data_IF_649180268516
#
_entry.id   IF_649180268516
#
_cell.length_a   1.000
_cell.length_b   1.000
_cell.length_c   1.000
_cell.angle_alpha   90.00
_cell.angle_beta   90.00
_cell.angle_gamma   90.00
#
_symmetry.space_group_name_H-M   'P 1'
#
loop_
_entity.id
_entity.type
_entity.pdbx_description
1 polymer ?
#
# COMPACT_ATOMS: atom_id res chain seq x y z
N UNK A 1 7.62 -7.78 -14.57
CA UNK A 1 7.05 -6.87 -14.55
C UNK A 1 6.13 -6.88 -13.36
N UNK A 2 6.13 -5.59 -12.20
CA UNK A 2 5.73 -5.78 -10.98
C UNK A 2 4.64 -4.63 -10.70
N UNK A 3 4.01 -4.80 -9.91
CA UNK A 3 2.66 -4.31 -9.08
C UNK A 3 3.26 -4.34 -8.09
N UNK A 4 2.96 -2.56 -7.88
CA UNK A 4 2.79 -1.82 -6.38
C UNK A 4 1.77 -1.48 -6.15
N UNK A 5 0.91 -1.98 -5.43
CA UNK A 5 -0.37 -0.84 -4.79
C UNK A 5 -0.51 -1.02 -2.92
N UNK A 6 -0.53 0.70 -3.34
CA UNK A 6 -1.10 1.44 -2.45
C UNK A 6 -2.88 1.68 -2.13
N UNK A 7 -3.14 1.21 -0.75
CA UNK A 7 -4.57 0.86 -0.69
C UNK A 7 -4.90 2.05 0.08
N UNK A 8 -6.00 2.76 -0.39
CA UNK A 8 -6.83 3.97 0.21
C UNK A 8 -8.26 4.15 -0.20
N UNK A 9 -8.92 4.83 0.33
CA UNK A 9 -10.49 5.31 -0.67
C UNK A 9 -9.89 6.55 -1.35
N UNK A 10 -10.77 6.67 -2.37
CA UNK A 10 -11.06 7.77 -3.22
C UNK A 10 -11.60 8.79 -2.84
N UNK A 11 -11.19 9.82 -3.23
CA UNK A 11 -12.17 11.28 -2.75
C UNK A 11 -11.30 12.04 -1.94
N UNK A 12 -12.10 13.33 -2.10
CA UNK A 12 -11.55 14.52 -1.06
C UNK A 12 -11.51 14.26 0.32
N UNK A 13 -12.54 13.66 0.76
CA UNK A 13 -12.92 13.20 2.12
C UNK A 13 -11.68 12.24 3.18
N UNK A 14 -11.17 11.66 1.90
CA UNK A 14 -10.29 10.47 3.14
C UNK A 14 -8.65 10.97 2.73
N UNK A 15 -8.90 11.86 1.99
CA UNK A 15 -7.31 12.42 1.88
C UNK A 15 -7.15 12.83 3.35
N UNK A 16 -5.26 12.12 3.53
CA UNK A 16 -4.46 12.34 5.15
C UNK A 16 -5.61 11.72 6.03
N UNK A 17 -6.36 10.52 5.70
CA UNK A 17 -6.61 10.00 6.86
C UNK A 17 -6.08 8.39 6.75
N UNK A 18 -5.95 8.18 8.13
CA UNK A 18 -4.76 6.74 8.58
C UNK A 18 -5.06 5.82 7.74
N UNK A 19 -6.49 5.30 6.96
CA UNK A 19 -6.37 4.65 5.96
C UNK A 19 -5.88 4.73 4.72
N UNK A 20 -5.22 6.20 4.23
CA UNK A 20 -5.24 6.15 3.03
C UNK A 20 -3.54 6.05 3.07
N UNK A 21 -2.91 5.81 3.77
CA UNK A 21 -0.79 5.87 4.00
C UNK A 21 -0.76 5.05 2.71
N UNK A 22 -1.31 4.15 2.06
CA UNK A 22 -0.91 3.34 1.03
C UNK A 22 -0.79 4.22 -0.16
N UNK A 23 -1.59 5.09 -0.15
CA UNK A 23 -2.23 5.70 -1.53
C UNK A 23 -0.76 7.10 -1.21
N UNK A 24 -0.30 7.55 -0.27
CA UNK A 24 0.66 8.66 0.43
C UNK A 24 1.76 8.18 -0.35
N UNK A 25 2.21 6.76 0.00
CA UNK A 25 3.50 6.13 0.06
C UNK A 25 3.95 6.02 -1.37
N UNK A 26 2.56 5.67 -2.23
CA UNK A 26 2.79 5.63 -4.02
C UNK A 26 2.57 7.21 -4.34
N UNK A 27 2.09 8.24 -3.63
CA UNK A 27 2.05 9.39 -4.37
C UNK A 27 3.79 10.22 -4.19
N UNK A 28 4.10 9.40 -3.45
CA UNK A 28 5.25 10.26 -2.68
C UNK A 28 6.44 9.87 -3.62
N UNK A 29 6.40 8.42 -3.44
CA UNK A 29 7.32 7.47 -4.64
C UNK A 29 7.12 8.13 -6.08
N UNK A 30 5.92 8.37 -6.86
CA UNK A 30 6.14 8.94 -7.77
C UNK A 30 6.44 10.49 -7.88
N UNK A 31 6.27 10.83 -7.34
CA UNK A 31 7.15 11.86 -6.80
C UNK A 31 8.42 12.40 -7.40
N UNK A 32 9.34 11.87 -6.78
CA UNK A 32 10.58 11.76 -7.51
C UNK A 32 11.19 11.39 -8.90
N UNK A 33 9.76 10.68 -9.34
CA UNK A 33 10.17 11.16 -10.90
C UNK A 33 9.17 11.84 -11.59
N UNK A 34 8.72 13.32 -11.25
CA UNK A 34 8.20 14.24 -11.36
C UNK A 34 6.75 13.48 -12.09
N UNK A 35 6.34 12.03 -11.62
CA UNK A 35 5.20 11.45 -12.24
C UNK A 35 4.12 11.84 -10.58
N UNK A 36 2.77 11.48 -11.33
CA UNK A 36 1.82 10.66 -10.21
C UNK A 36 0.54 9.63 -10.85
N UNK A 37 0.02 9.11 -10.32
CA UNK A 37 -0.76 8.36 -10.83
C UNK A 37 -2.43 8.77 -12.00
N UNK A 38 -1.44 9.31 -13.52
CA UNK A 38 -2.18 9.56 -14.57
C UNK A 38 -3.09 9.16 -15.28
N UNK A 39 -2.54 7.68 -15.73
CA UNK A 39 -4.44 6.48 -15.82
C UNK A 39 -5.19 6.36 -15.30
N UNK A 40 -5.49 5.91 -16.21
CA UNK A 40 -7.11 4.93 -15.47
C UNK A 40 -7.57 4.04 -16.01
N UNK A 41 -8.03 2.90 -15.37
CA UNK A 41 -8.40 1.79 -16.08
C UNK A 41 -8.90 0.88 -14.83
N UNK A 42 -10.21 -0.11 -15.26
CA UNK A 42 -10.19 -0.94 -14.38
C UNK A 42 -10.96 -0.49 -12.68
N UNK A 43 -11.33 0.93 -12.70
CA UNK A 43 -11.31 1.64 -11.37
C UNK A 43 -10.35 1.77 -10.44
N UNK A 44 -9.44 1.82 -11.38
CA UNK A 44 -8.01 2.22 -10.75
C UNK A 44 -7.34 2.67 -11.16
N UNK A 45 -6.25 4.06 -10.90
CA UNK A 45 -5.46 5.48 -11.23
C UNK A 45 -4.45 4.57 -11.29
N UNK A 46 -3.02 4.44 -12.37
CA UNK A 46 -1.60 4.46 -12.09
C UNK A 46 -0.82 4.94 -12.86
N UNK A 47 0.00 4.87 -12.70
CA UNK A 47 1.08 4.81 -13.97
C UNK A 47 2.50 4.08 -13.96
N UNK A 48 2.81 3.90 -15.09
CA UNK A 48 3.94 3.03 -14.77
C UNK A 48 5.37 3.56 -14.98
N UNK A 49 6.25 3.22 -14.61
CA UNK A 49 7.70 3.47 -14.57
C UNK A 49 8.70 2.45 -15.02
N UNK A 50 9.89 2.24 -15.56
CA UNK A 50 10.80 1.53 -16.13
C UNK A 50 11.92 1.75 -15.45
N UNK A 51 12.02 0.60 -14.32
CA UNK A 51 12.63 0.59 -12.86
C UNK A 51 14.14 -0.54 -13.40
N UNK A 52 15.18 -0.43 -13.62
CA UNK A 52 16.33 -1.92 -13.70
C UNK A 52 15.95 -2.37 -15.08
N UNK A 53 15.04 -1.54 -16.31
CA UNK A 53 15.06 -2.32 -17.07
C UNK A 53 13.70 -2.76 -17.12
N UNK A 54 13.15 -2.89 -16.13
CA UNK A 54 11.24 -3.70 -15.79
C UNK A 54 10.27 -2.56 -15.72
N UNK A 55 9.26 -3.02 -16.35
CA UNK A 55 8.21 -2.53 -16.48
C UNK A 55 7.62 -2.69 -14.56
N UNK A 56 7.22 -1.49 -14.08
CA UNK A 56 6.93 -1.55 -12.67
C UNK A 56 5.08 -0.63 -12.90
N UNK A 57 4.55 -1.44 -12.69
CA UNK A 57 2.74 -0.38 -12.31
C UNK A 57 2.78 -0.16 -10.96
N UNK A 58 2.37 1.23 -10.75
CA UNK A 58 1.73 2.02 -9.75
C UNK A 58 0.46 2.05 -9.53
N UNK A 59 0.09 1.40 -8.67
CA UNK A 59 -1.59 1.17 -8.50
C UNK A 59 -2.25 1.64 -7.33
N UNK A 60 -3.09 3.16 -7.32
CA UNK A 60 -3.87 3.07 -6.35
C UNK A 60 -5.39 2.60 -6.57
N UNK A 61 -6.00 1.78 -6.35
CA UNK A 61 -7.58 1.21 -6.44
C UNK A 61 -8.63 2.51 -6.23
N UNK A 62 -9.39 2.39 -7.00
CA UNK A 62 -10.57 3.80 -6.92
C UNK A 62 -11.86 3.75 -6.43
N UNK A 63 -12.31 2.19 -6.00
CA UNK A 63 -13.55 1.68 -4.99
C UNK A 63 -12.92 2.20 -3.62
N UNK A 64 -13.70 1.98 -2.88
CA UNK A 64 -13.89 1.88 -1.84
C UNK A 64 -12.84 0.63 -0.88
N UNK A 65 -12.20 0.68 0.31
CA UNK A 65 -11.24 -0.31 0.66
C UNK A 65 -11.63 -1.74 0.44
N UNK A 66 -13.21 -1.72 0.76
CA UNK A 66 -13.50 -3.45 1.12
C UNK A 66 -13.81 -3.81 -0.49
N UNK A 67 -13.53 -3.32 -1.30
CA UNK A 67 -13.44 -3.57 -2.79
C UNK A 67 -12.21 -3.17 -3.14
N UNK A 68 -10.84 -3.20 -2.79
CA UNK A 68 -9.72 -3.04 -3.14
C UNK A 68 -9.16 -4.30 -4.22
N UNK A 69 -9.67 -5.95 -3.49
CA UNK A 69 -9.52 -6.94 -4.26
C UNK A 69 -10.09 -7.05 -5.62
N UNK A 70 -11.12 -6.42 -6.33
CA UNK A 70 -11.81 -6.37 -7.34
C UNK A 70 -10.53 -5.76 -8.22
N UNK A 71 -10.24 -4.68 -8.11
CA UNK A 71 -9.56 -3.56 -8.51
C UNK A 71 -7.98 -4.48 -8.96
N UNK A 72 -7.44 -4.78 -7.72
CA UNK A 72 -6.13 -5.71 -7.55
C UNK A 72 -6.33 -6.45 -8.90
N UNK A 73 -7.37 -7.45 -8.71
CA UNK A 73 -7.25 -8.81 -9.29
C UNK A 73 -7.41 -8.80 -10.82
N UNK A 74 -8.44 -7.16 -11.35
CA UNK A 74 -8.34 -7.29 -12.87
C UNK A 74 -6.79 -6.65 -13.73
N UNK A 75 -5.92 -6.26 -12.50
CA UNK A 75 -4.76 -5.55 -13.08
C UNK A 75 -3.94 -6.70 -12.96
N UNK A 76 -3.68 -8.02 -11.77
CA UNK A 76 -2.76 -8.78 -12.50
C UNK A 76 -3.33 -9.64 -13.10
N UNK A 77 -4.58 -10.00 -13.33
CA UNK A 77 -4.86 -10.57 -15.00
C UNK A 77 -4.52 -9.86 -15.97
N UNK A 78 -4.69 -8.95 -15.94
CA UNK A 78 -4.88 -7.34 -17.42
C UNK A 78 -3.46 -7.66 -17.98
N UNK A 79 -2.05 -7.73 -16.73
CA UNK A 79 -0.83 -7.46 -16.99
C UNK A 79 -0.04 -8.26 -16.81
N UNK A 80 -1.25 -10.02 -16.23
CA UNK A 80 -0.02 -10.58 -16.24
C UNK A 80 0.72 -10.90 -15.14
N UNK A 81 0.66 -10.41 -14.06
CA UNK A 81 1.69 -10.24 -13.05
C UNK A 81 1.61 -11.66 -11.89
N UNK A 82 2.80 -12.33 -11.51
CA UNK A 82 3.06 -13.19 -10.87
C UNK A 82 2.86 -12.59 -9.84
N UNK A 83 2.44 -13.75 -8.89
CA UNK A 83 1.77 -12.96 -7.02
C UNK A 83 3.43 -12.63 -6.36
N UNK A 84 4.01 -13.08 -6.28
CA UNK A 84 5.23 -13.25 -5.95
C UNK A 84 6.20 -11.74 -6.56
N UNK A 85 5.51 -10.95 -7.35
CA UNK A 85 5.68 -9.44 -7.99
C UNK A 85 4.64 -8.82 -7.56
N UNK A 86 3.91 -9.05 -6.70
CA UNK A 86 2.94 -8.18 -6.32
C UNK A 86 3.23 -7.68 -4.79
N UNK A 87 3.50 -6.41 -4.57
CA UNK A 87 3.84 -6.06 -3.09
C UNK A 87 2.43 -4.64 -2.98
N UNK A 88 1.94 -4.80 -1.36
CA UNK A 88 0.43 -4.27 -1.40
C UNK A 88 1.11 -3.39 -0.53
N UNK A 89 0.56 -1.91 -0.31
CA UNK A 89 1.17 -0.79 0.90
C UNK A 89 -0.22 -1.24 1.60
N UNK A 90 0.19 -1.00 3.07
CA UNK A 90 -1.26 -0.78 3.77
C UNK A 90 -1.06 -0.13 5.25
N UNK A 91 -2.35 0.17 5.66
CA UNK A 91 -1.80 0.62 7.33
C UNK A 91 -1.99 -0.75 7.63
N UNK A 92 -1.77 -0.61 9.48
CA UNK A 92 -1.58 -1.47 9.98
C UNK A 92 -1.91 -0.74 11.68
N UNK A 93 -2.93 -1.29 11.94
CA UNK A 93 -3.71 -1.32 13.38
C UNK A 93 -2.73 -1.61 14.62
N UNK A 94 -2.17 -2.67 14.25
CA UNK A 94 -1.40 -3.63 15.12
C UNK A 94 -0.11 -3.52 15.71
N UNK A 95 0.23 -2.04 14.47
CA UNK A 95 1.49 -1.91 14.90
C UNK A 95 1.77 -0.07 15.46
N UNK A 96 2.51 0.28 16.23
CA UNK A 96 2.99 1.31 16.64
C UNK A 96 3.22 2.45 15.81
N UNK A 97 2.49 4.03 15.76
CA UNK A 97 2.64 5.12 14.89
C UNK A 97 3.85 5.06 14.33
N UNK A 98 3.86 4.88 13.16
CA UNK A 98 5.08 5.09 12.39
C UNK A 98 5.92 3.65 12.17
N UNK A 99 5.91 2.82 12.47
CA UNK A 99 6.62 1.36 12.56
C UNK A 99 6.21 0.42 11.55
N UNK A 100 7.02 0.32 10.73
CA UNK A 100 7.09 -0.33 9.49
C UNK A 100 7.51 -1.41 9.63
N UNK A 101 6.37 -2.85 8.65
CA UNK A 101 6.82 -4.25 8.58
C UNK A 101 6.72 -4.38 7.53
N UNK A 102 7.80 -5.45 7.07
CA UNK A 102 7.61 -6.21 5.42
C UNK A 102 6.86 -7.31 6.03
N UNK A 103 6.16 -8.04 5.46
CA UNK A 103 5.71 -9.67 5.42
C UNK A 103 5.21 -9.80 4.21
N UNK A 104 5.38 -11.54 4.14
CA UNK A 104 4.78 -12.13 3.25
C UNK A 104 3.95 -13.49 3.69
N UNK A 105 3.02 -13.81 2.95
CA UNK A 105 1.97 -14.87 3.66
C UNK A 105 1.48 -14.79 4.93
N UNK A 106 0.75 -13.53 5.17
CA UNK A 106 0.59 -12.90 6.61
C UNK A 106 -0.82 -12.76 6.17
N UNK A 107 -1.15 -12.74 7.73
CA UNK A 107 -2.95 -12.84 7.82
C UNK A 107 -3.71 -11.28 7.27
N UNK A 108 -4.65 -10.64 7.39
CA UNK A 108 -5.13 -9.72 7.39
C UNK A 108 -5.54 -8.90 8.29
N UNK A 109 -5.05 -9.28 9.55
CA UNK A 109 -5.36 -8.47 10.99
C UNK A 109 -6.61 -7.59 10.82
N UNK A 110 -7.73 -7.89 9.90
CA UNK A 110 -8.69 -7.44 10.14
C UNK A 110 -9.13 -6.23 9.42
N UNK A 111 -8.39 -6.19 8.22
CA UNK A 111 -8.20 -5.13 7.55
C UNK A 111 -9.02 -5.35 6.37
N UNK A 112 -9.85 -4.67 5.86
CA UNK A 112 -10.94 -5.25 5.27
C UNK A 112 -10.34 -5.35 3.74
N UNK A 113 -9.52 -4.42 3.23
CA UNK A 113 -8.69 -4.44 1.99
C UNK A 113 -8.13 -5.68 1.56
N UNK A 114 -7.23 -5.64 2.38
CA UNK A 114 -6.30 -6.66 2.58
C UNK A 114 -7.46 -8.38 2.67
N UNK A 115 -8.32 -8.26 3.57
CA UNK A 115 -9.36 -9.37 3.23
C UNK A 115 -10.08 -9.65 1.53
N UNK A 116 -10.40 -8.57 0.77
CA UNK A 116 -11.06 -8.52 -0.44
C UNK A 116 -10.11 -8.82 -1.19
N UNK A 117 -8.55 -8.70 -1.06
CA UNK A 117 -7.42 -8.79 -1.89
C UNK A 117 -7.64 -10.49 -1.67
N UNK A 118 -7.25 -10.91 -1.05
CA UNK A 118 -7.22 -12.37 -0.38
C UNK A 118 -8.48 -13.35 -0.98
N UNK A 119 -9.54 -12.79 -0.90
CA UNK A 119 -10.24 -13.40 -1.26
C UNK A 119 -10.43 -13.72 -3.05
N UNK A 120 -10.29 -12.37 -3.41
CA UNK A 120 -9.94 -12.03 -5.19
C UNK A 120 -8.77 -12.70 -5.76
N UNK A 121 -7.74 -12.95 -5.11
CA UNK A 121 -7.00 -13.51 -5.57
C UNK A 121 -6.55 -14.95 -5.19
N UNK A 122 -7.76 -15.60 -4.18
CA UNK A 122 -7.82 -16.62 -3.39
C UNK A 122 -6.34 -17.64 -2.67
N UNK A 123 -5.30 -16.22 -2.83
CA UNK A 123 -4.32 -16.34 -1.62
C UNK A 123 -3.79 -15.40 -0.93
N UNK A 124 -3.15 -15.53 -0.11
CA UNK A 124 -2.49 -14.77 0.56
C UNK A 124 -1.14 -14.49 0.51
N UNK A 125 -0.41 -15.30 -0.10
CA UNK A 125 0.82 -15.48 -0.40
C UNK A 125 1.36 -14.78 -0.69
N UNK A 126 1.42 -12.91 -0.62
CA UNK A 126 1.73 -11.60 -1.36
C UNK A 126 2.45 -11.01 -0.70
N UNK A 127 3.75 -10.29 -0.71
CA UNK A 127 4.24 -8.88 -0.21
C UNK A 127 3.41 -8.12 0.24
N UNK A 128 3.76 -7.44 1.21
CA UNK A 128 3.14 -6.41 2.26
C UNK A 128 4.12 -5.62 2.55
N UNK A 129 4.24 -4.17 2.43
CA UNK A 129 4.50 -3.41 3.00
C UNK A 129 3.27 -3.07 4.21
N UNK A 130 3.79 -3.00 5.64
CA UNK A 130 2.65 -2.23 6.52
C UNK A 130 3.26 -1.10 7.34
N UNK A 131 2.32 -0.20 7.43
CA UNK A 131 2.63 1.07 8.10
C UNK A 131 1.98 0.96 9.46
N UNK A 132 2.41 1.15 10.65
CA UNK A 132 2.18 1.51 11.94
C UNK A 132 0.81 2.87 12.18
N UNK A 133 0.10 2.60 12.44
CA UNK A 133 -1.28 3.74 12.80
C UNK A 133 -1.58 3.55 14.24
N UNK A 134 -1.53 2.85 14.99
CA UNK A 134 -1.90 2.29 16.68
C UNK A 134 -3.28 1.91 16.16
N UNK A 135 -4.20 2.14 17.65
CA UNK A 135 -5.46 1.94 17.63
C UNK A 135 -5.66 2.92 18.96
N UNK A 136 -7.07 2.78 18.62
CA UNK A 136 -7.55 3.48 20.02
C UNK A 136 -8.96 2.74 20.38
N UNK A 137 -8.39 1.84 21.36
CA UNK A 137 -9.99 0.75 21.74
C UNK A 137 -11.50 1.67 22.13
N UNK A 138 -11.14 2.96 22.09
CA UNK A 138 -12.12 3.97 22.55
C UNK A 138 -13.01 4.31 21.59
N UNK A 139 -12.33 4.17 20.31
CA UNK A 139 -12.76 4.71 18.96
C UNK A 139 -13.20 3.47 18.14
N UNK A 140 -14.29 3.54 17.85
CA UNK A 140 -14.98 2.26 16.34
C UNK A 140 -13.67 2.46 15.72
N UNK A 141 -13.40 1.04 15.38
CA UNK A 141 -12.05 0.68 13.94
C UNK A 141 -12.28 1.62 13.17
N UNK A 142 -13.30 1.87 12.65
CA UNK A 142 -13.94 2.36 11.45
C UNK A 142 -13.71 3.39 11.18
N UNK A 143 -14.29 3.98 12.54
CA UNK A 143 -13.72 6.18 12.79
C UNK A 143 -12.67 5.96 12.35
N UNK A 144 -11.52 5.25 13.55
CA UNK A 144 -10.20 5.53 13.99
C UNK A 144 -9.72 5.69 12.56
N UNK A 145 -9.57 5.02 11.67
CA UNK A 145 -9.04 4.33 10.39
C UNK A 145 -9.03 5.57 9.56
N UNK A 146 -10.78 5.97 9.65
CA UNK A 146 -11.33 7.06 8.48
C UNK A 146 -10.83 8.81 9.15
N UNK A 147 -10.24 8.79 10.27
CA UNK A 147 -9.68 9.65 10.81
C UNK A 147 -8.70 10.33 10.78
N UNK A 148 -7.89 11.90 10.48
CA UNK A 148 -6.92 12.57 10.40
C UNK A 148 -6.01 12.51 11.82
N UNK A 149 -5.00 12.82 11.40
CA UNK A 149 -3.82 12.70 12.63
C UNK A 149 -3.60 14.20 12.65
N UNK A 150 -3.46 14.33 14.42
CA UNK A 150 -3.21 15.85 14.64
C UNK A 150 -1.56 16.13 13.68
N UNK A 151 -1.13 17.21 13.97
CA UNK A 151 0.30 17.36 13.22
C UNK A 151 1.73 16.91 13.70
N UNK A 152 1.65 16.70 15.01
CA UNK A 152 2.85 15.80 15.39
C UNK A 152 2.58 14.67 15.48
N UNK A 153 1.31 13.85 15.29
CA UNK A 153 1.00 12.47 14.34
C UNK A 153 1.46 12.06 12.94
N UNK A 154 0.88 13.37 12.77
CA UNK A 154 0.84 13.82 11.05
C UNK A 154 3.09 13.75 10.84
N UNK A 155 3.52 14.27 11.26
CA UNK A 155 5.20 14.46 11.34
C UNK A 155 6.15 12.56 11.26
N UNK A 156 5.40 12.04 12.43
CA UNK A 156 5.49 10.76 12.41
C UNK A 156 5.18 10.07 11.36
N UNK A 157 3.69 10.03 10.96
CA UNK A 157 3.70 9.48 9.76
C UNK A 157 4.57 9.68 7.92
N UNK A 158 4.44 10.79 8.05
CA UNK A 158 5.70 11.67 7.08
C UNK A 158 6.76 10.61 6.85
N UNK A 159 7.37 10.54 8.45
CA UNK A 159 8.69 10.30 8.34
C UNK A 159 8.90 8.19 7.64
N UNK A 160 7.36 8.13 8.46
CA UNK A 160 7.30 6.54 7.84
C UNK A 160 7.30 6.41 6.46
N UNK A 161 6.25 7.65 5.93
CA UNK A 161 6.26 7.40 4.11
C UNK A 161 7.46 7.55 4.00
N UNK A 162 8.30 8.38 4.12
CA UNK A 162 9.63 8.72 3.18
C UNK A 162 10.70 7.20 3.72
N UNK A 163 10.38 6.86 4.39
CA UNK A 163 11.05 5.19 4.65
C UNK A 163 10.60 4.44 3.59
N UNK A 164 9.30 4.30 4.10
CA UNK A 164 8.72 3.43 3.03
C UNK A 164 8.91 3.77 1.03
N UNK A 165 9.64 4.86 0.84
CA UNK A 165 9.84 5.30 -0.69
C UNK A 165 11.40 4.48 -0.45
N UNK A 166 12.25 4.93 0.25
CA UNK A 166 13.46 4.39 0.16
C UNK A 166 13.15 2.63 0.15
N UNK A 167 12.47 1.98 1.01
CA UNK A 167 12.44 0.36 0.87
C UNK A 167 12.04 -0.34 -0.24
N UNK A 168 11.04 0.54 -0.94
CA UNK A 168 11.03 0.43 -2.30
C UNK A 168 12.09 0.65 -3.42
N UNK A 169 12.71 1.69 -3.15
CA UNK A 169 13.93 1.12 -4.16
C UNK A 169 14.85 0.44 -4.01
N UNK A 170 14.62 0.05 -2.34
CA UNK A 170 15.64 -0.98 -2.05
C UNK A 170 15.03 -2.71 -2.51
N UNK A 171 13.33 -2.43 -2.80
CA UNK A 171 12.72 -3.67 -3.11
C UNK A 171 13.35 -4.00 -4.97
N UNK A 172 13.60 -3.39 -5.44
CA UNK A 172 14.08 -3.59 -6.70
C UNK A 172 15.35 -4.01 -7.22
N UNK A 173 16.12 -3.95 -5.62
CA UNK A 173 17.54 -4.07 -5.82
C UNK A 173 18.24 -5.41 -5.12
N UNK A 174 17.30 -5.74 -4.14
CA UNK A 174 17.78 -7.04 -3.26
C UNK A 174 16.38 -8.32 -3.35
N UNK A 175 16.24 -9.19 -2.86
CA UNK A 175 15.66 -10.30 -2.56
C UNK A 175 14.44 -9.54 -1.65
N UNK A 176 13.57 -10.19 -1.40
CA UNK A 176 12.53 -10.14 -0.45
C UNK A 176 13.33 -10.61 1.20
N UNK A 177 13.82 -11.43 1.64
CA UNK A 177 14.19 -12.03 2.94
C UNK A 177 15.03 -11.11 3.45
N UNK A 178 16.59 -10.69 2.37
CA UNK A 178 17.31 -9.91 2.69
C UNK A 178 16.58 -8.10 3.03
N UNK A 179 15.52 -7.63 2.28
CA UNK A 179 15.05 -6.77 2.13
C UNK A 179 14.42 -6.53 3.95
N UNK A 180 13.29 -7.68 4.47
CA UNK A 180 12.83 -7.93 5.61
C UNK A 180 14.03 -8.00 6.39
N UNK A 181 15.05 -8.73 6.09
CA UNK A 181 16.10 -8.59 7.80
C UNK A 181 16.99 -7.25 7.86
N UNK A 182 16.75 -6.54 6.74
CA UNK A 182 16.83 -4.75 6.84
C UNK A 182 16.16 -4.06 7.51
N UNK A 183 15.10 -4.14 7.20
CA UNK A 183 14.06 -3.23 7.43
C UNK A 183 13.23 -3.65 8.65
N UNK A 184 12.96 -5.02 9.08
CA UNK A 184 11.91 -5.72 9.90
C UNK A 184 12.75 -5.19 11.61
#
# INVERSE_FOLDING_TARGET
MKLIVGLGNPGKEYKNTRHNVGFDVVDEYLKKYNQNVNKSKFEGMYSELIINGEKVIFLEPQKYMNLSGEVVRKYVDYFKINIEDLLVIQDDLDQELGKIKLKQNSSSGGHNGIKNIEMHLGTKNYKRLKIGISNNKKIDTKDYVLGKLNSDDRKVLDEAIKTSVNIIDDYFNMNFDKLMNKYN
#
